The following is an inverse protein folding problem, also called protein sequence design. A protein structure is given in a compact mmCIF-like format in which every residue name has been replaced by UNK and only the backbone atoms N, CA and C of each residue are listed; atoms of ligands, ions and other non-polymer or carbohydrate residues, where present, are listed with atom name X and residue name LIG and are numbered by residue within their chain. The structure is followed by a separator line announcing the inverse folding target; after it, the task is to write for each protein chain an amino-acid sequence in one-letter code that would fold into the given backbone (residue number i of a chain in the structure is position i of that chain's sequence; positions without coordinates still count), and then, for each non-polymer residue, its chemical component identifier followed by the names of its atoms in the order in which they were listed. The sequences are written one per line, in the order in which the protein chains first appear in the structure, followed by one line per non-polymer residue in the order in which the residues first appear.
data_IF_279498706191
#
_entry.id   IF_279498706191
#
_cell.length_a   1.000
_cell.length_b   1.000
_cell.length_c   1.000
_cell.angle_alpha   90.00
_cell.angle_beta   90.00
_cell.angle_gamma   90.00
#
_symmetry.space_group_name_H-M   'P 1'
#
loop_
_entity.id
_entity.type
_entity.pdbx_description
1 polymer ?
#
# COMPACT_ATOMS: atom_id res chain seq x y z
N UNK A 1 -7.77 -17.99 -3.10
CA UNK A 1 -8.14 -17.84 -1.75
C UNK A 1 -7.11 -16.62 -1.08
N UNK A 2 -7.42 -15.71 -0.17
CA UNK A 2 -5.99 -15.17 0.79
C UNK A 2 -5.98 -14.83 1.31
N UNK A 3 -5.28 -14.12 2.32
CA UNK A 3 -4.68 -13.54 3.48
C UNK A 3 -4.91 -11.96 3.16
N UNK A 4 -5.30 -11.37 3.90
CA UNK A 4 -5.15 -9.68 3.57
C UNK A 4 -4.60 -9.27 5.15
N UNK A 5 -2.96 -8.93 5.39
CA UNK A 5 -2.58 -8.34 6.91
C UNK A 5 -2.48 -6.75 6.66
N UNK A 6 -3.15 -6.31 7.66
CA UNK A 6 -3.38 -4.57 7.50
C UNK A 6 -2.34 -4.18 8.44
N UNK A 7 -1.24 -3.41 7.84
CA UNK A 7 -0.01 -2.69 7.59
C UNK A 7 -0.56 -1.46 9.06
N UNK A 8 -1.63 -1.42 9.90
CA UNK A 8 -1.83 -0.17 10.79
C UNK A 8 -0.61 0.41 11.21
N UNK A 9 -1.66 1.86 10.77
CA UNK A 9 -1.06 3.30 11.42
C UNK A 9 0.86 2.87 11.12
N UNK A 10 0.89 2.28 9.89
CA UNK A 10 2.45 2.62 9.10
C UNK A 10 3.27 1.34 10.03
N UNK A 11 3.13 0.77 10.72
CA UNK A 11 3.18 -0.35 11.46
C UNK A 11 2.97 -1.78 10.63
N UNK A 12 4.32 -2.99 10.22
CA UNK A 12 3.77 -3.63 9.32
C UNK A 12 3.66 -4.57 10.34
N UNK A 13 2.39 -5.33 9.88
CA UNK A 13 2.47 -6.71 10.61
C UNK A 13 3.21 -7.93 10.47
N UNK A 14 3.27 -8.84 11.40
CA UNK A 14 4.34 -10.02 11.89
C UNK A 14 4.39 -10.97 9.70
N UNK A 15 4.95 -10.48 8.99
CA UNK A 15 4.75 -11.04 7.78
C UNK A 15 5.73 -12.22 8.03
N UNK A 16 6.44 -12.59 8.97
CA UNK A 16 7.31 -14.12 8.99
C UNK A 16 6.01 -15.47 9.72
N UNK A 17 4.78 -14.53 10.51
CA UNK A 17 3.91 -16.09 11.05
C UNK A 17 3.24 -15.70 9.82
N UNK A 18 2.90 -14.75 9.75
CA UNK A 18 1.42 -14.70 8.44
C UNK A 18 2.12 -15.54 6.95
N UNK A 19 3.24 -15.11 6.81
CA UNK A 19 4.21 -16.17 5.64
C UNK A 19 3.74 -17.68 5.65
N UNK A 20 4.14 -17.87 7.01
CA UNK A 20 4.15 -19.37 7.42
C UNK A 20 2.99 -20.09 7.00
N UNK A 21 2.01 -19.08 7.22
CA UNK A 21 0.77 -19.70 7.12
C UNK A 21 0.09 -19.81 5.84
N UNK A 22 0.27 -18.74 4.81
CA UNK A 22 -0.13 -18.74 4.17
C UNK A 22 0.95 -19.93 3.25
N UNK A 23 1.96 -19.71 3.38
CA UNK A 23 2.86 -21.30 2.39
C UNK A 23 1.82 -22.81 2.54
N UNK A 24 1.35 -22.85 3.78
CA UNK A 24 1.28 -24.00 4.74
C UNK A 24 -0.09 -24.50 4.02
N UNK A 25 -0.96 -23.13 3.55
CA UNK A 25 -2.46 -23.19 3.41
C UNK A 25 -2.79 -23.18 1.62
N UNK A 26 -1.20 -22.55 0.91
CA UNK A 26 -1.56 -22.32 -0.43
C UNK A 26 -2.64 -20.94 -0.53
N UNK A 27 -2.13 -19.85 0.48
CA UNK A 27 -2.65 -18.88 0.18
C UNK A 27 -2.12 -17.69 -0.26
N UNK A 28 -2.74 -16.59 -1.14
CA UNK A 28 -2.06 -15.62 -1.94
C UNK A 28 -2.12 -14.30 -0.32
N UNK A 29 -0.73 -13.43 -0.59
CA UNK A 29 -0.65 -12.34 0.42
C UNK A 29 -0.93 -11.40 -0.15
N UNK A 30 -2.08 -10.06 0.16
CA UNK A 30 -2.36 -9.19 -0.10
C UNK A 30 -2.31 -8.30 1.35
N UNK A 31 -0.87 -7.21 1.24
CA UNK A 31 -0.41 -6.37 2.17
C UNK A 31 -1.74 -4.90 1.90
N UNK A 32 -2.30 -4.94 2.53
CA UNK A 32 -3.16 -3.62 3.19
C UNK A 32 -2.18 -2.42 3.55
N UNK A 33 -1.05 -1.93 2.95
CA UNK A 33 -0.77 -1.32 3.24
C UNK A 33 -0.84 0.54 2.81
N UNK A 34 -2.37 0.68 3.25
CA UNK A 34 -2.92 1.97 3.02
C UNK A 34 -2.47 2.76 3.67
N UNK A 35 -1.61 2.73 5.41
CA UNK A 35 -1.02 3.26 5.93
C UNK A 35 0.60 3.40 6.16
N UNK A 36 1.20 2.56 5.35
CA UNK A 36 2.65 2.18 5.52
C UNK A 36 3.00 2.03 4.36
N UNK A 37 3.29 3.23 3.55
CA UNK A 37 4.12 3.80 2.92
C UNK A 37 5.75 4.33 3.16
N UNK A 38 6.72 3.47 2.73
CA UNK A 38 7.80 3.78 3.27
C UNK A 38 8.35 2.83 4.20
N UNK A 39 7.65 2.08 4.95
CA UNK A 39 7.22 1.10 6.46
C UNK A 39 8.32 -0.14 5.41
N UNK A 40 9.25 -0.83 6.59
CA UNK A 40 9.94 -2.11 6.37
C UNK A 40 9.81 -2.99 7.33
N UNK A 41 9.95 -4.14 7.07
CA UNK A 41 9.67 -5.51 7.53
C UNK A 41 11.03 -6.46 7.27
N UNK A 42 12.22 -6.16 8.46
CA UNK A 42 13.64 -7.04 7.99
C UNK A 42 14.34 -6.53 6.93
N UNK A 43 13.97 -5.42 6.31
CA UNK A 43 14.46 -4.68 5.17
C UNK A 43 13.67 -4.87 4.03
N UNK A 44 12.85 -5.56 3.80
CA UNK A 44 11.80 -5.65 2.86
C UNK A 44 10.70 -4.11 2.85
N UNK A 45 10.35 -3.56 1.91
CA UNK A 45 9.38 -2.72 1.87
C UNK A 45 7.99 -3.25 2.34
N UNK A 46 6.97 -2.31 2.43
CA UNK A 46 5.11 -2.88 2.93
C UNK A 46 5.12 -2.71 1.64
N UNK A 47 4.32 -4.07 0.62
CA UNK A 47 3.60 -4.41 -0.52
C UNK A 47 4.68 -5.22 -1.38
N UNK A 48 5.86 -5.14 -0.52
CA UNK A 48 6.86 -5.98 -1.50
C UNK A 48 7.17 -7.50 -1.16
N UNK A 49 6.41 -7.61 0.11
CA UNK A 49 6.07 -9.05 0.40
C UNK A 49 4.93 -10.13 -0.54
N UNK A 50 4.12 -9.46 -0.56
CA UNK A 50 3.25 -10.14 -1.60
C UNK A 50 2.82 -8.71 -2.53
N UNK A 51 0.86 -8.82 -3.00
CA UNK A 51 0.26 -8.13 -3.51
C UNK A 51 0.01 -6.96 -2.70
N UNK A 52 0.68 -5.50 -2.85
CA UNK A 52 0.69 -4.62 -2.09
C UNK A 52 -0.37 -3.03 -2.59
N UNK A 53 -1.54 -2.91 -1.77
CA UNK A 53 -2.53 -2.20 -2.15
C UNK A 53 -2.39 -0.92 -0.91
N UNK A 54 -1.97 0.69 -1.85
CA UNK A 54 -1.78 1.68 -1.14
C UNK A 54 -3.14 2.74 -1.04
N UNK A 55 -3.08 2.90 -0.21
CA UNK A 55 -4.14 4.67 -0.35
C UNK A 55 -3.21 5.93 -0.47
N UNK A 56 -3.88 6.48 -1.39
CA UNK A 56 -2.98 7.83 -1.54
C UNK A 56 -4.56 8.96 -1.32
N UNK A 57 -5.24 8.91 -0.39
CA UNK A 57 -5.63 9.74 0.46
C UNK A 57 -5.33 10.95 1.26
N UNK A 58 -6.35 11.93 0.99
CA UNK A 58 -5.61 13.06 1.46
C UNK A 58 -4.64 13.53 3.06
N UNK A 59 -5.38 12.77 3.99
CA UNK A 59 -4.61 12.40 5.37
C UNK A 59 -3.61 10.96 5.21
N UNK A 60 -3.45 10.70 4.19
CA UNK A 60 -2.21 9.52 4.23
C UNK A 60 -0.64 10.42 4.18
N UNK A 61 0.54 9.61 4.67
CA UNK A 61 1.75 10.21 4.57
C UNK A 61 2.10 10.41 3.30
N UNK A 62 1.72 10.25 2.26
CA UNK A 62 1.62 10.68 0.65
C UNK A 62 0.09 10.35 -0.10
N UNK A 63 -0.01 11.74 -0.52
CA UNK A 63 -1.50 11.45 -1.18
C UNK A 63 -1.58 11.86 -2.27
N UNK A 64 -2.66 12.07 -3.00
CA UNK A 64 -3.20 12.75 -4.42
C UNK A 64 -4.31 13.25 -4.23
N UNK A 65 -4.76 13.57 -3.07
CA UNK A 65 -6.01 14.21 -2.61
C UNK A 65 -7.29 12.55 -2.60
N UNK A 66 -7.38 12.01 -3.66
CA UNK A 66 -7.25 10.97 -4.27
C UNK A 66 -6.84 10.06 -4.45
N UNK A 67 -6.74 8.79 -4.41
CA UNK A 67 -6.69 7.15 -5.27
C UNK A 67 -5.67 6.10 -4.58
N UNK A 68 -5.21 5.25 -5.12
CA UNK A 68 -4.66 4.39 -4.64
C UNK A 68 -3.74 3.45 -5.38
N UNK A 69 -2.63 2.73 -5.28
CA UNK A 69 -1.81 2.37 -5.91
C UNK A 69 -1.89 1.01 -5.88
N UNK A 70 -1.61 -0.67 -6.70
CA UNK A 70 -1.13 -1.59 -6.58
C UNK A 70 0.09 -1.93 -6.56
N UNK A 71 1.01 -2.58 -6.01
CA UNK A 71 2.38 -3.30 -6.51
C UNK A 71 2.53 -4.61 -6.37
N UNK A 72 3.27 -5.09 -7.13
CA UNK A 72 2.81 -6.65 -7.35
C UNK A 72 4.19 -7.49 -8.17
N UNK A 73 5.06 -8.30 -7.76
CA UNK A 73 6.08 -9.25 -8.86
C UNK A 73 5.44 -10.31 -9.46
N UNK A 74 4.14 -10.19 -9.53
CA UNK A 74 2.97 -11.33 -10.10
C UNK A 74 2.56 -10.63 -11.94
N UNK A 75 2.98 -11.11 -12.84
CA UNK A 75 3.00 -10.73 -13.95
C UNK A 75 1.65 -10.90 -14.55
N UNK A 76 0.87 -12.02 -14.03
CA UNK A 76 -0.18 -12.04 -14.08
C UNK A 76 -1.72 -11.70 -13.40
N UNK A 77 -1.10 -11.04 -11.94
CA UNK A 77 -1.81 -10.30 -11.10
C UNK A 77 -1.59 -9.04 -12.06
N UNK A 78 -0.49 -8.31 -12.23
CA UNK A 78 -0.19 -6.92 -13.07
C UNK A 78 -1.00 -7.18 -14.33
N UNK A 79 -1.16 -7.95 -14.95
CA UNK A 79 -1.69 -7.65 -16.10
C UNK A 79 -3.09 -8.13 -15.89
N UNK A 80 -3.76 -8.78 -15.10
CA UNK A 80 -5.76 -8.43 -14.82
C UNK A 80 -5.53 -7.09 -13.96
N UNK A 81 -4.53 -6.80 -12.91
CA UNK A 81 -4.67 -5.60 -12.89
C UNK A 81 -5.18 -4.83 -13.64
N UNK A 82 -4.57 -4.05 -14.66
CA UNK A 82 -4.25 -3.51 -15.68
C UNK A 82 -5.85 -3.53 -16.34
N UNK A 83 -5.92 -4.41 -16.98
CA UNK A 83 -7.51 -4.51 -17.25
C UNK A 83 -8.18 -4.53 -16.69
N UNK A 84 -8.54 -4.91 -15.53
CA UNK A 84 -9.77 -4.42 -14.51
C UNK A 84 -9.52 -3.43 -14.08
N UNK A 85 -8.79 -2.50 -14.03
CA UNK A 85 -8.77 -0.89 -14.14
C UNK A 85 -9.58 0.12 -15.29
N UNK A 86 -9.29 -0.45 -15.83
CA UNK A 86 -10.16 0.29 -17.54
C UNK A 86 -10.48 -0.79 -18.44
N UNK A 87 -11.98 -1.19 -17.58
CA UNK A 87 -13.13 -1.95 -18.07
C UNK A 87 -12.78 -3.13 -19.03
N UNK A 88 -11.95 -3.16 -18.38
CA UNK A 88 -11.40 -4.96 -18.95
C UNK A 88 -10.92 -5.16 -20.08
N UNK A 89 -10.64 -3.43 -21.03
CA UNK A 89 -10.21 -3.34 -22.36
C UNK A 89 -8.65 -4.02 -22.44
N UNK A 90 -7.98 -5.19 -23.25
CA UNK A 90 -6.68 -5.05 -23.98
C UNK A 90 -6.65 -4.70 -24.95
N UNK A 91 -7.35 -4.23 -26.16
CA UNK A 91 -7.26 -3.20 -26.87
C UNK A 91 -8.12 -2.73 -27.53
N UNK A 92 -7.72 -1.34 -27.73
CA UNK A 92 -8.85 0.19 -27.99
C UNK A 92 -10.31 -0.79 -28.57
N UNK A 93 -11.15 -0.99 -27.79
CA UNK A 93 -12.74 -1.12 -28.41
C UNK A 93 -13.03 -2.75 -27.72
N UNK A 94 -12.12 -3.76 -27.57
CA UNK A 94 -12.32 -4.78 -27.36
C UNK A 94 -11.98 -5.72 -25.75
N UNK A 95 -13.25 -5.65 -25.49
CA UNK A 95 -13.11 -5.82 -24.05
C UNK A 95 -12.96 -8.14 -23.79
N UNK A 96 -12.08 -8.35 -23.33
CA UNK A 96 -11.32 -9.70 -22.86
C UNK A 96 -11.99 -9.97 -21.44
N UNK A 97 -12.52 -9.53 -20.68
CA UNK A 97 -13.07 -9.39 -19.44
C UNK A 97 -14.00 -8.46 -19.35
N UNK A 98 -14.81 -8.47 -18.18
CA UNK A 98 -15.56 -7.53 -17.12
C UNK A 98 -14.09 -6.72 -16.30
N UNK A 99 -14.47 -5.35 -16.76
CA UNK A 99 -13.58 -4.68 -15.27
C UNK A 99 -14.35 -3.56 -15.24
N UNK A 100 -13.36 -2.43 -14.53
CA UNK A 100 -14.30 -1.01 -14.15
C UNK A 100 -13.69 0.09 -14.63
N UNK A 101 -13.89 1.26 -13.96
CA UNK A 101 -13.41 2.26 -14.30
C UNK A 101 -12.63 3.41 -12.97
N UNK A 102 -11.28 2.22 -12.61
CA UNK A 102 -10.88 2.78 -11.71
C UNK A 102 -9.25 3.49 -12.13
N UNK A 103 -9.23 4.35 -13.49
CA UNK A 103 -7.95 5.24 -13.46
C UNK A 103 -7.96 6.24 -12.62
N UNK A 104 -6.81 6.42 -12.09
CA UNK A 104 -6.54 7.47 -11.61
C UNK A 104 -5.82 8.95 -12.72
N UNK A 105 -6.42 9.98 -12.35
CA UNK A 105 -6.35 11.03 -13.33
C UNK A 105 -5.26 11.80 -13.41
N UNK A 106 -5.00 12.23 -13.98
CA UNK A 106 -3.68 13.07 -14.73
C UNK A 106 -2.90 14.02 -13.72
N UNK A 107 -4.20 14.90 -13.21
CA UNK A 107 -4.23 15.54 -11.72
C UNK A 107 -3.83 14.73 -10.75
N UNK A 108 -4.28 14.20 -10.31
CA UNK A 108 -4.24 13.21 -8.90
C UNK A 108 -2.97 12.50 -9.03
N UNK A 109 -2.35 11.54 -10.02
CA UNK A 109 -1.00 11.51 -10.26
C UNK A 109 0.41 12.48 -10.15
N UNK A 110 -0.10 13.85 -10.85
CA UNK A 110 0.88 14.82 -10.78
C UNK A 110 1.29 15.49 -9.55
N UNK A 111 0.48 15.42 -8.73
CA UNK A 111 -0.01 15.69 -6.65
C UNK A 111 1.24 14.70 -6.10
N UNK A 112 0.55 13.01 -6.31
CA UNK A 112 1.21 11.95 -5.89
C UNK A 112 2.45 11.95 -6.28
N UNK A 113 2.85 11.94 -8.10
CA UNK A 113 4.64 12.06 -8.32
C UNK A 113 5.51 12.98 -7.25
N UNK A 114 4.95 14.41 -6.91
CA UNK A 114 5.52 15.58 -6.62
C UNK A 114 5.95 15.41 -4.94
N UNK A 115 4.39 14.73 -4.34
CA UNK A 115 4.63 13.63 -2.70
C UNK A 115 5.59 12.95 -2.53
N UNK A 116 5.39 11.67 -3.45
CA UNK A 116 6.55 10.72 -3.93
C UNK A 116 8.03 11.28 -3.24
N UNK A 117 8.15 12.40 -3.85
CA UNK A 117 9.86 12.93 -3.99
C UNK A 117 9.85 13.19 -2.67
N UNK A 118 8.88 13.37 -2.11
CA UNK A 118 9.74 13.60 -0.47
C UNK A 118 8.91 12.68 0.92
N UNK A 119 8.81 11.58 0.03
CA UNK A 119 8.35 10.50 1.22
C UNK A 119 9.29 10.48 2.00
N UNK A 120 10.37 10.27 2.27
CA UNK A 120 11.37 10.46 2.90
C UNK A 120 12.03 11.03 3.95
N UNK A 121 11.59 12.64 3.51
CA UNK A 121 11.32 13.74 4.68
C UNK A 121 10.09 13.54 5.32
N UNK A 122 8.82 13.03 4.98
CA UNK A 122 7.56 13.03 5.67
C UNK A 122 8.11 11.96 6.84
N UNK A 123 8.72 10.59 6.17
CA UNK A 123 8.72 9.59 7.59
C UNK A 123 9.79 10.11 8.49
N UNK A 124 10.82 10.47 7.90
CA UNK A 124 11.92 11.73 8.81
C UNK A 124 11.11 11.87 10.04
N UNK A 125 10.58 13.07 9.50
CA UNK A 125 9.92 14.17 10.37
C UNK A 125 8.83 13.01 11.20
N UNK A 126 8.23 12.29 10.85
CA UNK A 126 7.08 11.64 11.82
C UNK A 126 7.92 10.78 12.99
N UNK A 127 9.09 10.21 12.20
CA UNK A 127 9.67 9.59 13.30
C UNK A 127 10.24 10.34 14.16
N UNK A 128 11.02 10.77 14.07
CA UNK A 128 11.20 12.45 15.30
C UNK A 128 10.20 13.09 15.78
N UNK A 129 9.10 13.19 15.58
CA UNK A 129 7.53 13.18 16.15
C UNK A 129 7.55 12.51 16.89
N UNK A 130 7.84 11.06 16.54
CA UNK A 130 7.04 10.23 17.69
C UNK A 130 8.50 9.69 18.65
N UNK A 131 9.60 9.61 18.17
CA UNK A 131 10.47 9.77 19.36
C UNK A 131 10.64 10.47 20.45
N UNK A 132 10.01 12.34 19.96
CA UNK A 132 9.49 13.08 21.36
C UNK A 132 8.79 12.67 21.96
N UNK A 133 7.80 12.15 21.63
CA UNK A 133 6.67 11.64 22.52
C UNK A 133 6.78 10.46 23.36
N UNK A 134 6.94 9.93 22.70
CA UNK A 134 7.83 8.44 23.24
C UNK A 134 8.48 8.93 24.86
N UNK A 135 9.53 10.20 24.52
CA UNK A 135 10.41 9.89 25.82
C UNK A 135 9.96 11.13 26.58
N UNK A 136 8.36 11.89 26.56
CA UNK A 136 7.67 12.45 27.20
C UNK A 136 6.43 12.42 27.60
N UNK A 137 5.55 11.28 27.40
CA UNK A 137 4.21 10.77 27.48
C UNK A 137 4.65 9.50 28.53
N UNK A 138 5.19 9.82 29.09
CA UNK A 138 5.72 8.96 30.83
C UNK A 138 4.27 9.03 31.89
N UNK A 139 3.35 9.71 31.89
CA UNK A 139 2.28 10.13 33.44
C UNK A 139 0.92 9.58 32.41
N UNK A 140 1.01 9.32 30.94
CA UNK A 140 -0.66 9.29 30.52
C UNK A 140 -0.58 7.51 31.04
N UNK A 141 -1.86 7.22 31.84
CA UNK A 141 -2.14 5.95 32.04
C UNK A 141 -3.08 5.34 31.18
N UNK A 142 -2.50 4.24 30.22
CA UNK A 142 -3.10 3.71 28.94
C UNK A 142 -4.82 3.48 30.06
N UNK A 143 -5.79 3.67 28.63
CA UNK A 143 -6.87 3.10 29.74
C UNK A 143 -7.07 1.17 29.34
#
# INVERSE_FOLDING_TARGET
KAIMPVHLYGYMADMDAIQAIADKHNLAIIEDAAQAVGATYKGKVAGGIGTGCFSLYATKNVMSVEGGMITTNDDDVAEKARLLRSHGMKRRYYYDMLGFNFRMSDLHAAIGLTQMGRLADFNAKRKANAEYLQARLESVKVP
#
